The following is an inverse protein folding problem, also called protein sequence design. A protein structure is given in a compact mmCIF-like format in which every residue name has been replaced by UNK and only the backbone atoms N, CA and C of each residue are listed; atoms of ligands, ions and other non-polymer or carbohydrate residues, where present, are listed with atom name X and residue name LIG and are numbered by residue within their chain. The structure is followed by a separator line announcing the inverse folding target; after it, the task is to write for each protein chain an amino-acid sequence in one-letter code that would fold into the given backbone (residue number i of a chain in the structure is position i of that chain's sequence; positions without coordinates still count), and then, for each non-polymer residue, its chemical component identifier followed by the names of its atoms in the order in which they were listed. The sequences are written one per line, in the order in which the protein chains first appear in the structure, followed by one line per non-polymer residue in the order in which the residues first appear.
data_IF_950157763091
#
_entry.id   IF_950157763091
#
_cell.length_a   1.000
_cell.length_b   1.000
_cell.length_c   1.000
_cell.angle_alpha   90.00
_cell.angle_beta   90.00
_cell.angle_gamma   90.00
#
_symmetry.space_group_name_H-M   'P 1'
#
loop_
_entity.id
_entity.type
_entity.pdbx_description
1 polymer ?
#
# COMPACT_ATOMS: atom_id res chain seq x y z
N UNK A 1 2.37 -13.13 -5.38
CA UNK A 1 3.32 -12.92 -3.79
C UNK A 1 1.99 -12.93 -2.40
N UNK A 2 3.13 -13.70 -1.19
CA UNK A 2 2.22 -13.98 -0.39
C UNK A 2 2.32 -12.70 0.13
N UNK A 3 1.41 -12.11 1.52
CA UNK A 3 1.60 -11.27 2.15
C UNK A 3 2.80 -10.73 3.02
N UNK A 4 3.42 -12.06 3.42
CA UNK A 4 4.48 -12.51 4.20
C UNK A 4 6.24 -11.94 3.04
N UNK A 5 6.18 -12.63 1.61
CA UNK A 5 6.58 -12.35 0.45
C UNK A 5 6.78 -10.40 0.49
N UNK A 6 5.41 -9.80 0.70
CA UNK A 6 5.56 -8.53 0.60
C UNK A 6 5.87 -7.90 1.62
N UNK A 7 5.48 -8.20 2.67
CA UNK A 7 6.79 -7.94 3.89
C UNK A 7 7.98 -7.81 4.18
N UNK A 8 8.61 -9.02 3.35
CA UNK A 8 9.78 -9.05 3.38
C UNK A 8 10.67 -8.02 2.42
N UNK A 9 9.59 -8.22 1.13
CA UNK A 9 10.19 -6.78 0.12
C UNK A 9 10.16 -5.59 0.48
N UNK A 10 9.31 -4.96 1.05
CA UNK A 10 8.88 -3.74 1.92
C UNK A 10 10.22 -3.52 2.97
N UNK A 11 10.88 -4.47 3.75
CA UNK A 11 11.59 -4.67 4.60
C UNK A 11 12.93 -4.41 4.13
N UNK A 12 13.30 -4.94 2.89
CA UNK A 12 14.62 -4.62 2.45
C UNK A 12 14.44 -3.64 1.94
N UNK A 13 13.81 -3.24 1.53
CA UNK A 13 13.58 -1.82 0.76
C UNK A 13 13.81 -0.02 2.11
N UNK A 14 12.93 -0.39 2.67
CA UNK A 14 12.47 0.62 3.41
C UNK A 14 13.32 0.40 5.10
N UNK A 15 13.70 -0.61 5.22
CA UNK A 15 13.61 -1.29 6.59
C UNK A 15 12.76 -2.24 7.53
N UNK A 16 13.72 -2.54 8.40
CA UNK A 16 11.81 -3.46 9.06
C UNK A 16 10.76 -2.24 9.64
N UNK A 17 9.85 -2.97 9.15
CA UNK A 17 8.50 -2.26 9.99
C UNK A 17 7.83 -3.22 10.60
N UNK A 18 7.60 -3.36 11.83
CA UNK A 18 6.38 -3.94 12.43
C UNK A 18 5.40 -3.75 12.54
N UNK A 19 4.50 -4.30 11.84
CA UNK A 19 2.78 -4.34 11.42
C UNK A 19 2.34 -4.04 13.37
N UNK A 20 1.67 -3.01 12.93
CA UNK A 20 1.00 -2.35 14.04
C UNK A 20 -0.76 -2.53 13.73
N UNK A 21 -1.53 -3.03 14.94
CA UNK A 21 -3.04 -3.29 15.06
C UNK A 21 -3.84 -1.96 15.19
N UNK A 22 -4.36 -1.19 14.06
CA UNK A 22 -5.73 -0.34 14.10
C UNK A 22 -6.39 -0.33 14.43
N UNK A 23 -6.99 0.27 15.34
CA UNK A 23 -8.50 -0.29 16.05
C UNK A 23 -9.53 0.91 15.47
N UNK A 24 -9.01 1.52 14.59
CA UNK A 24 -9.86 2.91 14.35
C UNK A 24 -10.72 1.95 13.66
N UNK A 25 -12.50 2.66 13.17
CA UNK A 25 -13.48 2.27 13.06
C UNK A 25 -13.42 2.39 11.50
N UNK A 26 -12.68 1.06 10.40
CA UNK A 26 -12.79 1.48 8.76
C UNK A 26 -14.52 2.57 8.45
N UNK A 27 -14.81 3.38 8.38
CA UNK A 27 -15.52 3.58 7.87
C UNK A 27 -16.52 3.07 6.85
N UNK A 28 -15.53 2.80 5.70
CA UNK A 28 -15.56 2.38 4.51
C UNK A 28 -15.04 0.81 4.09
N UNK A 29 -15.38 -0.14 5.75
CA UNK A 29 -14.75 -1.55 5.13
C UNK A 29 -16.21 -2.07 4.09
N UNK A 30 -16.06 -2.17 2.96
CA UNK A 30 -17.10 -2.95 2.10
C UNK A 30 -16.98 -4.47 1.83
N UNK A 31 -17.27 -5.05 2.43
CA UNK A 31 -17.31 -6.51 2.53
C UNK A 31 -16.12 -7.10 1.28
N UNK A 32 -17.07 -6.83 0.02
CA UNK A 32 -16.31 -7.42 -1.24
C UNK A 32 -17.08 -6.46 -2.18
N UNK A 33 -15.73 -5.57 -2.78
CA UNK A 33 -16.48 -5.15 -3.86
C UNK A 33 -15.59 -6.07 -4.71
N UNK A 34 -15.76 -6.89 -5.64
CA UNK A 34 -15.27 -7.84 -6.78
C UNK A 34 -16.28 -7.45 -8.03
N UNK A 35 -15.94 -6.91 -8.85
CA UNK A 35 -16.23 -6.70 -10.26
C UNK A 35 -15.07 -7.16 -11.17
N UNK A 36 -15.23 -8.22 -11.84
CA UNK A 36 -14.73 -8.72 -12.88
C UNK A 36 -15.21 -7.94 -14.17
N UNK A 37 -14.00 -7.17 -14.18
CA UNK A 37 -13.79 -5.97 -15.82
C UNK A 37 -13.24 -6.41 -16.75
N UNK A 38 -12.44 -7.56 -16.32
CA UNK A 38 -12.38 -8.66 -17.83
C UNK A 38 -10.77 -7.90 -17.54
N UNK A 39 -10.16 -6.91 -16.68
CA UNK A 39 -9.00 -6.29 -16.85
C UNK A 39 -7.59 -7.28 -17.15
N UNK A 40 -6.58 -7.45 -17.26
CA UNK A 40 -5.53 -8.19 -17.41
C UNK A 40 -4.46 -7.65 -17.48
N UNK A 41 -3.55 -7.91 -16.15
CA UNK A 41 -2.16 -6.85 -15.79
C UNK A 41 -1.25 -7.74 -17.00
N UNK A 42 -0.91 -6.50 -17.79
CA UNK A 42 0.30 -6.28 -18.69
C UNK A 42 1.53 -6.32 -17.92
N UNK A 43 1.40 -6.00 -16.33
CA UNK A 43 2.80 -5.35 -16.25
C UNK A 43 3.32 -6.24 -14.95
N UNK A 44 4.42 -6.65 -14.68
CA UNK A 44 4.76 -7.43 -13.47
C UNK A 44 4.79 -7.16 -11.85
N UNK A 45 4.32 -7.49 -11.21
CA UNK A 45 4.47 -7.78 -9.83
C UNK A 45 5.15 -6.32 -9.16
N UNK A 46 6.99 -7.11 -9.92
CA UNK A 46 7.47 -6.50 -9.29
C UNK A 46 7.79 -4.68 -9.59
N UNK A 47 7.74 -4.76 -10.79
CA UNK A 47 7.83 -3.31 -11.40
C UNK A 47 6.53 -2.24 -11.17
N UNK A 48 5.51 -2.96 -11.04
CA UNK A 48 4.46 -2.20 -9.96
C UNK A 48 5.12 -1.60 -8.53
N UNK A 49 5.33 -2.50 -7.83
CA UNK A 49 6.08 -2.30 -6.75
C UNK A 49 7.47 -1.18 -6.51
N UNK A 50 8.07 -1.32 -7.32
CA UNK A 50 9.13 -0.62 -7.40
C UNK A 50 8.51 1.08 -8.25
N UNK A 51 7.18 1.37 -9.34
CA UNK A 51 7.06 2.22 -9.20
C UNK A 51 6.26 2.77 -8.04
N UNK A 52 5.71 2.05 -7.35
CA UNK A 52 5.04 2.81 -6.80
C UNK A 52 6.02 2.96 -5.68
N UNK A 53 7.01 2.45 -5.07
CA UNK A 53 7.84 2.47 -4.57
C UNK A 53 8.60 4.24 -4.52
N UNK A 54 9.41 4.55 -5.58
CA UNK A 54 10.15 5.50 -6.75
C UNK A 54 8.62 6.93 -6.74
N UNK A 55 7.64 6.45 -6.66
CA UNK A 55 6.52 7.41 -6.42
C UNK A 55 6.56 8.34 -5.03
N UNK A 56 6.41 7.25 -4.22
CA UNK A 56 6.50 7.69 -2.51
C UNK A 56 7.60 8.57 -2.17
N UNK A 57 8.50 8.25 -2.93
CA UNK A 57 9.89 8.52 -2.19
C UNK A 57 10.28 9.99 -3.03
N UNK A 58 9.96 10.10 -4.04
CA UNK A 58 9.34 11.70 -5.46
C UNK A 58 8.52 12.55 -4.26
N UNK A 59 7.43 12.09 -4.01
CA UNK A 59 5.93 12.76 -3.78
C UNK A 59 5.66 12.18 -2.50
N UNK A 60 6.76 13.07 -1.83
CA UNK A 60 6.48 12.56 0.17
C UNK A 60 5.10 13.11 0.54
N UNK A 61 4.34 14.30 -0.21
CA UNK A 61 3.33 15.12 -0.20
C UNK A 61 2.24 14.08 -0.46
N UNK A 62 2.45 13.21 -1.37
CA UNK A 62 1.21 12.24 -1.96
C UNK A 62 -0.01 11.79 -0.69
N UNK A 63 1.06 11.19 0.36
CA UNK A 63 -0.21 10.63 1.27
C UNK A 63 -0.86 11.79 1.88
N UNK A 64 -0.33 12.93 2.64
CA UNK A 64 -1.41 14.04 3.13
C UNK A 64 -2.50 14.12 2.01
N UNK A 65 -2.27 14.13 0.45
CA UNK A 65 -3.44 14.65 -0.62
C UNK A 65 -4.34 12.95 -0.60
N UNK A 66 -4.05 12.33 -0.08
CA UNK A 66 -4.78 10.86 -0.38
C UNK A 66 -6.00 10.63 0.82
N UNK A 67 -5.86 11.79 1.91
CA UNK A 67 -6.68 11.57 3.44
C UNK A 67 -5.73 10.82 4.32
N UNK A 68 -4.80 11.01 4.46
CA UNK A 68 -3.82 10.28 5.38
C UNK A 68 -3.63 11.84 6.26
N UNK A 69 -4.55 11.80 7.32
CA UNK A 69 -3.91 12.82 8.54
C UNK A 69 -3.54 12.08 9.27
N UNK A 70 -1.66 12.95 9.92
CA UNK A 70 -1.20 12.55 10.37
C UNK A 70 -1.58 13.00 12.05
N UNK A 71 -1.98 12.33 12.47
CA UNK A 71 -2.11 12.47 14.13
C UNK A 71 -1.51 13.56 14.45
N UNK A 72 -1.43 14.75 14.61
CA UNK A 72 -1.62 15.92 15.75
C UNK A 72 -0.37 15.28 16.82
N UNK A 73 0.90 15.65 17.22
CA UNK A 73 1.10 15.55 18.76
C UNK A 73 1.16 16.78 19.60
#
# INVERSE_FOLDING_TARGET
MSLQQLTAWCDSRFGIHQPQSDHSPRNYDVPWIANDFGWRCEINLSAILEDIACHAEQHPEWLELSGYEKEST
#
